data_IF_338841282825
#
_entry.id   IF_338841282825
#
_cell.length_a   1.000
_cell.length_b   1.000
_cell.length_c   1.000
_cell.angle_alpha   90.00
_cell.angle_beta   90.00
_cell.angle_gamma   90.00
#
_symmetry.space_group_name_H-M   'P 1'
#
loop_
_entity.id
_entity.type
_entity.pdbx_description
1 polymer ?
#
# COMPACT_ATOMS: atom_id res chain seq x y z
N UNK A 1 0.32 14.10 11.75
CA UNK A 1 0.23 12.90 10.00
C UNK A 1 -1.70 12.47 10.04
N UNK A 2 -2.30 13.24 10.79
CA UNK A 2 -3.53 13.34 9.80
C UNK A 2 -4.03 14.66 8.87
N UNK A 3 -3.43 15.75 9.13
CA UNK A 3 -2.96 16.73 8.10
C UNK A 3 -2.24 16.26 7.22
N UNK A 4 -1.56 15.67 6.79
CA UNK A 4 -0.93 14.91 5.91
C UNK A 4 -1.37 13.60 4.97
N UNK A 5 -2.23 13.11 4.94
CA UNK A 5 -2.39 11.97 4.75
C UNK A 5 -4.20 11.97 4.46
N UNK A 6 -4.79 13.10 5.24
CA UNK A 6 -6.80 13.72 5.50
C UNK A 6 -7.05 14.56 3.90
N UNK A 7 -6.03 15.17 3.04
CA UNK A 7 -5.95 15.69 1.94
C UNK A 7 -6.53 14.75 0.98
N UNK A 8 -5.69 13.84 1.01
CA UNK A 8 -5.68 12.56 0.16
C UNK A 8 -7.19 11.38 0.25
N UNK A 9 -7.71 11.92 1.54
CA UNK A 9 -8.58 11.00 1.75
C UNK A 9 -10.31 11.78 1.26
N UNK A 10 -10.25 12.84 1.68
CA UNK A 10 -11.35 13.70 1.21
C UNK A 10 -11.26 14.21 -0.05
N UNK A 11 -10.35 14.36 -1.31
CA UNK A 11 -9.78 14.16 -2.65
C UNK A 11 -10.65 13.20 -2.69
N UNK A 12 -10.14 11.94 -2.61
CA UNK A 12 -10.74 10.49 -3.04
C UNK A 12 -12.25 10.46 -2.43
N UNK A 13 -12.78 10.83 -1.49
CA UNK A 13 -14.21 11.17 -1.15
C UNK A 13 -14.80 11.69 -2.46
N UNK A 14 -14.34 13.21 -2.41
CA UNK A 14 -15.30 13.67 -3.61
C UNK A 14 -14.82 13.14 -4.95
N UNK A 15 -14.14 12.09 -5.20
CA UNK A 15 -13.72 11.05 -6.67
C UNK A 15 -12.97 12.28 -7.57
N UNK A 16 -12.28 12.82 -6.64
CA UNK A 16 -11.37 13.56 -7.32
C UNK A 16 -9.66 12.54 -7.49
N UNK A 17 -9.57 12.00 -8.65
CA UNK A 17 -8.62 10.71 -8.62
C UNK A 17 -7.50 11.33 -8.69
N UNK A 18 -7.26 12.04 -9.26
CA UNK A 18 -5.66 13.02 -9.61
C UNK A 18 -5.49 13.90 -8.26
N UNK A 19 -6.13 14.52 -7.63
CA UNK A 19 -6.40 15.25 -6.48
C UNK A 19 -5.79 14.32 -5.57
N UNK A 20 -6.28 12.97 -5.57
CA UNK A 20 -6.46 11.86 -4.27
C UNK A 20 -4.91 11.38 -4.44
N UNK A 21 -4.94 11.03 -5.89
CA UNK A 21 -3.10 10.80 -6.28
C UNK A 21 -2.09 11.59 -5.90
N UNK A 22 -2.30 12.63 -6.43
CA UNK A 22 -1.02 13.53 -6.07
C UNK A 22 -0.62 13.91 -4.75
N UNK A 23 -2.35 14.41 -3.78
CA UNK A 23 -2.01 14.66 -2.17
C UNK A 23 -1.07 13.20 -1.55
N UNK A 24 -1.88 12.01 -1.90
CA UNK A 24 -1.18 10.70 -1.35
C UNK A 24 0.56 10.56 -2.01
N UNK A 25 0.81 10.78 -3.04
CA UNK A 25 2.23 10.69 -3.18
C UNK A 25 3.05 11.74 -2.45
N UNK A 26 2.76 13.13 -2.11
CA UNK A 26 3.23 13.93 -1.44
C UNK A 26 3.32 13.46 0.41
N UNK A 27 1.97 12.68 0.78
CA UNK A 27 1.98 12.18 1.90
C UNK A 27 2.87 11.23 2.02
N UNK A 28 2.89 10.43 1.02
CA UNK A 28 4.09 9.15 1.71
C UNK A 28 5.75 9.49 1.15
N UNK A 29 5.79 10.56 0.62
CA UNK A 29 7.44 11.03 0.57
C UNK A 29 7.66 11.65 1.78
N UNK A 30 6.77 13.06 2.66
CA UNK A 30 6.58 13.74 3.91
C UNK A 30 7.19 12.24 4.73
N UNK A 31 6.38 11.21 5.12
CA UNK A 31 6.79 9.96 5.67
C UNK A 31 7.88 9.53 5.41
N UNK A 32 8.75 9.13 4.23
CA UNK A 32 9.80 8.49 3.85
C UNK A 32 11.17 9.38 4.37
N UNK A 33 10.63 11.04 3.81
CA UNK A 33 11.56 11.74 4.50
C UNK A 33 11.72 11.83 5.89
N UNK A 34 10.57 11.44 6.66
CA UNK A 34 11.04 10.92 8.32
C UNK A 34 11.34 9.93 9.07
N UNK A 35 12.20 9.10 8.26
CA UNK A 35 12.89 7.71 8.17
C UNK A 35 11.59 6.35 8.16
N UNK A 36 10.09 6.69 7.52
CA UNK A 36 9.64 5.77 7.55
C UNK A 36 10.31 4.78 6.63
N UNK A 37 10.47 3.62 6.55
CA UNK A 37 11.41 3.10 5.58
C UNK A 37 9.46 1.72 4.58
N UNK A 38 8.99 1.95 5.38
CA UNK A 38 7.63 0.96 4.47
C UNK A 38 6.92 1.41 5.61
N UNK A 39 5.79 1.73 4.19
CA UNK A 39 4.30 1.91 4.55
C UNK A 39 3.14 1.24 4.36
N UNK A 40 2.17 1.01 5.66
CA UNK A 40 1.19 -0.09 5.06
C UNK A 40 -0.01 0.32 4.75
N UNK A 41 -0.54 -0.02 3.74
CA UNK A 41 -1.67 0.10 3.11
C UNK A 41 -2.78 -0.34 3.76
N UNK A 42 -3.58 0.07 4.91
CA UNK A 42 -4.76 -0.61 5.71
C UNK A 42 -6.07 0.12 5.15
N UNK A 43 -6.29 0.56 4.07
CA UNK A 43 -7.40 1.15 3.50
C UNK A 43 -7.74 0.59 1.83
N UNK A 44 -8.33 -0.68 1.84
CA UNK A 44 -8.15 -1.24 0.02
C UNK A 44 -8.53 0.35 -1.02
N UNK A 45 -8.96 1.67 -0.38
CA UNK A 45 -9.38 2.65 -1.44
C UNK A 45 -8.16 3.20 -1.69
N UNK A 46 -7.37 3.17 -0.65
CA UNK A 46 -6.07 3.78 -1.36
C UNK A 46 -5.06 2.85 -2.07
N UNK A 47 -5.25 1.60 -2.47
CA UNK A 47 -4.36 0.65 -2.98
C UNK A 47 -4.69 1.28 -4.75
N UNK A 48 -5.15 1.75 -4.78
CA UNK A 48 -5.72 1.80 -6.30
C UNK A 48 -5.28 3.22 -7.02
N UNK A 49 -4.87 4.77 -6.09
CA UNK A 49 -4.38 5.48 -6.32
C UNK A 49 -3.17 5.40 -6.70
N UNK A 50 -2.00 4.65 -6.75
CA UNK A 50 -0.72 5.17 -7.37
C UNK A 50 -0.83 4.03 -8.59
N UNK A 51 -0.47 4.73 -9.56
CA UNK A 51 0.21 4.00 -10.72
C UNK A 51 0.41 2.58 -10.43
N UNK A 52 0.50 1.55 -11.17
CA UNK A 52 1.09 0.00 -11.00
C UNK A 52 2.73 0.39 -11.49
N UNK A 53 3.43 1.00 -12.36
CA UNK A 53 4.63 1.59 -12.60
C UNK A 53 5.24 3.16 -11.22
N UNK A 54 4.42 3.10 -10.37
CA UNK A 54 4.89 4.59 -9.39
C UNK A 54 6.24 3.63 -8.26
N UNK A 55 7.81 4.20 -8.48
CA UNK A 55 8.22 3.97 -7.68
C UNK A 55 7.87 3.60 -6.05
N UNK A 56 6.63 5.05 -5.68
CA UNK A 56 6.47 4.21 -4.38
C UNK A 56 6.04 3.43 -3.75
N UNK A 57 5.51 2.25 -5.17
CA UNK A 57 4.52 1.30 -4.39
C UNK A 57 5.76 0.63 -3.68
N UNK A 58 6.72 0.46 -4.15
CA UNK A 58 7.99 -0.16 -3.79
C UNK A 58 8.11 -0.26 -2.32
N UNK A 59 7.59 1.46 -1.75
CA UNK A 59 8.11 1.20 -0.01
C UNK A 59 6.28 0.90 0.62
N UNK A 60 5.07 0.62 0.14
CA UNK A 60 3.91 0.17 0.66
C UNK A 60 4.20 -1.43 0.54
N UNK A 61 3.06 -1.87 1.71
CA UNK A 61 2.59 -2.86 1.53
C UNK A 61 0.81 -2.76 1.80
N UNK A 62 0.97 -3.88 0.49
CA UNK A 62 -0.26 -4.38 0.68
C UNK A 62 -0.87 -5.73 2.27
N UNK A 63 -1.84 -5.36 3.48
CA UNK A 63 -1.85 -6.36 4.31
C UNK A 63 -2.23 -7.46 3.46
N UNK A 64 -3.23 -7.44 2.49
CA UNK A 64 -4.28 -8.14 1.91
C UNK A 64 -3.26 -9.49 0.98
N UNK A 65 -2.76 -8.57 -0.12
CA UNK A 65 -1.45 -9.45 -0.99
C UNK A 65 -0.66 -10.13 -0.12
N UNK A 66 0.07 -9.59 0.75
CA UNK A 66 0.47 -9.99 1.70
C UNK A 66 0.04 -11.07 2.65
N UNK A 67 -0.76 -11.57 2.83
CA UNK A 67 -1.46 -12.48 3.60
C UNK A 67 -1.94 -13.57 2.31
N UNK A 68 -2.31 -13.22 1.54
CA UNK A 68 -2.50 -14.39 0.17
C UNK A 68 -0.74 -15.05 -0.04
N UNK A 69 0.06 -13.72 -0.37
CA UNK A 69 1.12 -14.68 -0.75
C UNK A 69 1.69 -15.64 0.32
N UNK A 70 2.11 -15.32 1.68
CA UNK A 70 1.80 -16.05 2.79
C UNK A 70 1.53 -17.58 2.58
N UNK A 71 -0.02 -17.47 2.47
CA UNK A 71 -1.01 -18.37 2.63
C UNK A 71 -0.25 -19.28 1.53
N UNK A 72 -0.02 -19.02 0.21
CA UNK A 72 0.47 -19.79 -0.60
C UNK A 72 1.61 -20.49 -0.45
N UNK A 73 2.77 -19.67 -0.15
CA UNK A 73 3.63 -19.98 0.68
C UNK A 73 3.37 -20.86 1.31
N UNK A 74 3.12 -21.22 2.47
CA UNK A 74 2.44 -22.07 3.75
C UNK A 74 1.87 -23.00 3.20
N UNK A 75 1.08 -23.09 1.92
CA UNK A 75 -0.05 -24.45 1.34
C UNK A 75 1.27 -25.24 0.42
N UNK A 76 2.18 -24.20 -0.38
CA UNK A 76 2.95 -24.86 -1.10
C UNK A 76 4.46 -26.24 -0.10
N UNK A 77 4.67 -25.48 0.69
CA UNK A 77 5.85 -26.09 1.88
C UNK A 77 5.43 -27.00 2.82
N UNK A 78 3.62 -27.25 2.82
CA UNK A 78 2.97 -28.19 3.25
C UNK A 78 2.88 -29.44 2.67
N UNK A 79 2.82 -29.29 0.96
CA UNK A 79 3.17 -30.14 -0.18
C UNK A 79 4.22 -30.69 -0.02
N UNK A 80 5.19 -30.17 -0.05
CA UNK A 80 6.73 -30.66 -0.18
C UNK A 80 7.30 -31.15 0.81
N UNK A 81 6.69 -30.82 2.09
CA UNK A 81 6.91 -32.17 3.47
C UNK A 81 6.36 -33.05 2.90
N UNK A 82 5.39 -33.55 2.49
CA UNK A 82 4.49 -34.91 2.74
C UNK A 82 5.21 -35.67 1.45
N UNK A 83 6.25 -35.54 0.78
CA UNK A 83 7.13 -36.18 -0.19
C UNK A 83 8.21 -36.21 0.24
N UNK A 84 8.90 -36.28 1.17
CA UNK A 84 9.87 -37.05 1.86
C UNK A 84 9.30 -37.80 3.26
#
# INVERSE_FOLDING_TARGET
MEHTVMPAIEALDRKDMEGACNLFRIALQVLLVRAVNSVILASDDMRDLLPKDDPLLKKCIDPMDALAWSTIKWARSSEDNTLQ
#
